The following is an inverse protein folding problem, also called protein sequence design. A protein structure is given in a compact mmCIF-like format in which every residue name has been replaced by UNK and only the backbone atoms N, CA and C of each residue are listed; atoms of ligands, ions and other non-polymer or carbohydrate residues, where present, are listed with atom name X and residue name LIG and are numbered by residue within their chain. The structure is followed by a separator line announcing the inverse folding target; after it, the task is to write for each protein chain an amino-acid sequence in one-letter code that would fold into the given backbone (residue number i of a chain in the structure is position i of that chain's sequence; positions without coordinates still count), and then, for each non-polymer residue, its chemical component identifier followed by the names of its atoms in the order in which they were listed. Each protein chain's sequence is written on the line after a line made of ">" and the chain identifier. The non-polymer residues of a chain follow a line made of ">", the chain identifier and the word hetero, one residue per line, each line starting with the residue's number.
data_IF_853227565915
#
_entry.id   IF_853227565915
#
_cell.length_a   1.000
_cell.length_b   1.000
_cell.length_c   1.000
_cell.angle_alpha   90.00
_cell.angle_beta   90.00
_cell.angle_gamma   90.00
#
_symmetry.space_group_name_H-M   'P 1'
#
loop_
_entity.id
_entity.type
_entity.pdbx_description
1 polymer ?
#
# COMPACT_ATOMS: atom_id res chain seq x y z
N UNK A 1 16.24 8.71 21.31
CA UNK A 1 15.93 7.25 22.40
C UNK A 1 14.42 7.10 21.03
N UNK A 2 14.63 5.81 20.30
CA UNK A 2 13.66 5.20 20.03
C UNK A 2 12.51 4.58 20.62
N UNK A 3 11.15 5.62 20.17
CA UNK A 3 9.89 5.16 21.18
C UNK A 3 9.88 3.30 21.16
N UNK A 4 9.35 3.25 22.16
CA UNK A 4 8.96 1.73 22.43
C UNK A 4 9.22 0.72 21.26
N UNK A 5 9.97 -0.10 20.66
CA UNK A 5 9.99 -1.22 19.62
C UNK A 5 8.79 -1.61 19.04
N UNK A 6 7.47 -1.55 19.29
CA UNK A 6 6.32 -1.62 19.11
C UNK A 6 5.69 -0.21 18.35
N UNK A 7 5.87 1.08 18.78
CA UNK A 7 5.55 1.93 18.07
C UNK A 7 6.69 2.44 16.75
N UNK A 8 7.86 1.66 16.85
CA UNK A 8 8.52 2.25 15.65
C UNK A 8 8.13 0.95 14.74
N UNK A 9 8.22 -0.54 15.51
CA UNK A 9 7.22 -1.01 14.22
C UNK A 9 6.14 -1.06 13.56
N UNK A 10 5.10 -0.04 14.00
CA UNK A 10 3.68 0.43 13.68
C UNK A 10 4.50 1.59 12.46
N UNK A 11 5.04 2.35 12.69
CA UNK A 11 5.62 3.55 11.87
C UNK A 11 6.02 2.78 10.38
N UNK A 12 6.97 1.85 10.41
CA UNK A 12 7.67 1.27 9.59
C UNK A 12 6.72 0.45 8.62
N UNK A 13 5.39 -0.13 9.29
CA UNK A 13 4.58 -0.80 8.55
C UNK A 13 3.71 0.10 8.01
N UNK A 14 3.51 1.30 8.57
CA UNK A 14 2.63 2.50 7.78
C UNK A 14 3.35 3.40 6.88
N UNK A 15 5.04 3.55 6.88
CA UNK A 15 5.41 3.84 6.15
C UNK A 15 5.51 3.17 4.61
N UNK A 16 6.11 1.90 5.35
CA UNK A 16 5.75 0.80 3.69
C UNK A 16 4.71 1.11 2.79
N UNK A 17 3.11 1.11 3.68
CA UNK A 17 2.29 1.00 3.15
C UNK A 17 2.05 1.79 2.26
N UNK A 18 2.47 3.20 2.85
CA UNK A 18 2.47 4.52 1.54
C UNK A 18 3.34 4.10 0.60
N UNK A 19 4.14 3.73 0.61
CA UNK A 19 4.89 3.49 -0.27
C UNK A 19 4.49 2.59 -1.52
N UNK A 20 3.70 1.29 -1.01
CA UNK A 20 3.30 0.76 -1.80
C UNK A 20 1.97 1.48 -2.83
N UNK A 21 1.23 1.98 -1.87
CA UNK A 21 -0.22 2.46 -2.49
C UNK A 21 0.97 3.49 -3.59
N UNK A 22 1.81 3.89 -3.13
CA UNK A 22 2.27 5.58 -3.94
C UNK A 22 2.97 4.56 -5.63
N UNK A 23 3.71 3.25 -5.35
CA UNK A 23 4.47 2.97 -6.49
C UNK A 23 3.38 2.26 -7.38
N UNK A 24 1.95 1.50 -6.56
CA UNK A 24 1.36 0.41 -6.79
C UNK A 24 0.22 2.07 -8.09
N UNK A 25 0.40 3.01 -7.60
CA UNK A 25 -0.59 4.36 -8.43
C UNK A 25 0.14 4.35 -9.73
N UNK A 26 1.30 4.76 -9.60
CA UNK A 26 2.56 5.12 -10.47
C UNK A 26 2.60 4.19 -11.52
N UNK A 27 2.32 2.49 -11.27
CA UNK A 27 2.54 1.55 -12.56
C UNK A 27 0.69 2.01 -12.68
N UNK A 28 -0.15 1.83 -12.32
CA UNK A 28 -1.57 1.63 -13.21
C UNK A 28 -1.56 3.14 -13.73
N UNK A 29 -1.26 4.14 -13.09
CA UNK A 29 -1.22 5.60 -13.92
C UNK A 29 -0.24 5.26 -15.20
N UNK A 30 1.25 4.53 -15.17
CA UNK A 30 1.98 4.69 -16.29
C UNK A 30 1.70 3.53 -17.06
N UNK A 31 0.60 2.56 -16.67
CA UNK A 31 0.27 1.15 -17.70
C UNK A 31 -1.21 2.02 -18.80
N UNK A 32 -1.64 3.21 -17.70
CA UNK A 32 -2.64 3.67 -18.56
C UNK A 32 -2.26 4.84 -19.50
N UNK A 33 -1.30 5.66 -19.30
CA UNK A 33 -0.61 6.70 -20.21
C UNK A 33 -0.09 6.32 -21.07
N UNK A 34 1.02 5.00 -21.01
CA UNK A 34 1.96 4.19 -22.10
C UNK A 34 1.39 3.61 -22.61
N UNK A 35 -0.17 3.10 -22.88
CA UNK A 35 -0.34 0.98 -22.44
C UNK A 35 0.56 0.59 -23.93
N UNK A 36 0.23 1.44 -25.00
CA UNK A 36 0.68 0.90 -26.05
C UNK A 36 2.67 0.70 -26.04
N UNK A 37 3.16 0.61 -24.87
CA UNK A 37 4.36 0.90 -24.82
C UNK A 37 5.21 -0.02 -23.67
N UNK A 38 4.34 -0.48 -23.23
CA UNK A 38 4.34 -1.48 -22.08
C UNK A 38 3.55 -3.00 -22.66
N UNK A 39 4.32 -3.64 -22.15
CA UNK A 39 3.75 -5.42 -22.35
C UNK A 39 3.68 -6.01 -21.28
N UNK A 40 3.34 -7.07 -21.11
CA UNK A 40 2.94 -8.36 -20.34
C UNK A 40 3.77 -8.28 -18.73
N UNK A 41 5.13 -8.04 -19.37
CA UNK A 41 6.31 -7.66 -18.02
C UNK A 41 5.55 -6.32 -16.77
N UNK A 42 5.01 -5.35 -17.76
CA UNK A 42 4.39 -4.27 -16.60
C UNK A 42 2.96 -5.10 -15.92
N UNK A 43 2.63 -5.67 -15.97
CA UNK A 43 1.63 -6.10 -15.71
C UNK A 43 1.66 -7.05 -14.39
N UNK A 44 3.16 -7.97 -14.62
CA UNK A 44 3.95 -7.90 -12.94
C UNK A 44 4.29 -7.37 -12.38
N UNK A 45 4.96 -6.40 -12.39
CA UNK A 45 4.70 -5.12 -11.27
C UNK A 45 3.94 -4.76 -10.98
N UNK A 46 2.71 -4.41 -11.77
CA UNK A 46 1.35 -4.22 -11.32
C UNK A 46 0.78 -5.25 -10.35
N UNK A 47 0.82 -6.87 -10.34
CA UNK A 47 0.09 -7.88 -9.45
C UNK A 47 1.45 -7.76 -8.32
N UNK A 48 2.36 -8.20 -8.49
CA UNK A 48 3.32 -7.76 -7.35
C UNK A 48 3.39 -6.40 -6.67
N UNK A 49 2.99 -5.37 -6.76
CA UNK A 49 2.81 -4.55 -5.81
C UNK A 49 1.41 -4.64 -5.35
N UNK A 50 0.08 -4.92 -5.91
CA UNK A 50 -0.81 -5.33 -5.65
C UNK A 50 -1.03 -6.38 -4.72
N UNK A 51 -0.37 -7.40 -4.78
CA UNK A 51 -0.17 -8.06 -3.48
C UNK A 51 0.21 -7.63 -2.25
N UNK A 52 1.35 -6.87 -2.71
CA UNK A 52 1.83 -6.07 -0.92
C UNK A 52 0.99 -5.01 -0.46
N UNK A 53 0.12 -4.13 -1.48
CA UNK A 53 -0.22 -3.02 -1.01
C UNK A 53 -2.26 -3.92 -0.63
N UNK A 54 -2.92 -4.73 -0.82
CA UNK A 54 -3.58 -5.39 -0.50
C UNK A 54 -4.20 -5.63 0.92
N UNK A 55 -3.27 -6.71 1.36
CA UNK A 55 -2.94 -6.76 2.49
C UNK A 55 -3.10 -5.15 3.92
N UNK A 56 -1.94 -4.45 3.15
CA UNK A 56 -2.10 -3.39 3.94
C UNK A 56 -3.11 -1.72 3.62
N UNK A 57 -4.05 -2.29 2.93
CA UNK A 57 -5.39 -1.59 2.20
C UNK A 57 -6.39 -2.38 3.56
N UNK A 58 -6.45 -3.44 3.23
CA UNK A 58 -7.21 -4.00 4.29
C UNK A 58 -7.62 -4.23 5.85
N UNK A 59 -5.86 -3.86 6.32
CA UNK A 59 -5.65 -4.31 7.34
C UNK A 59 -6.21 -2.34 7.89
N UNK A 60 -5.68 -1.37 7.52
CA UNK A 60 -5.85 0.17 7.46
C UNK A 60 -7.36 0.38 7.28
N UNK A 61 -7.73 -0.41 6.76
CA UNK A 61 -9.37 0.13 6.24
C UNK A 61 -9.58 -0.52 7.35
N UNK A 62 -9.49 -1.77 7.73
CA UNK A 62 -10.47 -2.67 9.32
C UNK A 62 -10.07 -1.81 10.49
N UNK A 63 -8.80 -1.23 10.68
CA UNK A 63 -8.86 -0.66 11.92
C UNK A 63 -9.00 0.70 11.59
N UNK A 64 -9.11 1.21 10.81
CA UNK A 64 -9.75 2.61 10.81
C UNK A 64 -11.10 2.55 10.73
N UNK A 65 -11.87 1.63 10.31
CA UNK A 65 -13.16 1.80 10.00
C UNK A 65 -13.96 0.60 11.79
N UNK A 66 -12.86 -0.08 12.49
CA UNK A 66 -13.41 -0.74 13.92
C UNK A 66 -13.01 0.65 15.14
N UNK A 67 -11.65 1.31 14.73
CA UNK A 67 -11.70 2.56 15.89
C UNK A 67 -12.26 3.55 16.07
N UNK A 68 -12.93 3.90 14.96
CA UNK A 68 -14.05 4.94 15.13
C UNK A 68 -15.45 4.37 15.24
N UNK A 69 -16.00 3.51 15.19
CA UNK A 69 -16.40 2.72 16.26
C UNK A 69 -16.56 2.65 17.42
N UNK A 70 -15.51 2.34 18.18
CA UNK A 70 -15.22 2.26 19.55
C UNK A 70 -15.21 3.65 20.34
N UNK A 71 -14.81 4.93 19.55
CA UNK A 71 -14.86 6.10 20.03
C UNK A 71 -16.41 6.98 19.70
N UNK A 72 -17.44 6.30 19.41
CA UNK A 72 -19.07 6.77 19.50
C UNK A 72 -19.69 6.30 20.56
#
# INVERSE_FOLDING_TARGET
>A
HWATTEEAREILVEARAICWILILSGQLWSQKAYHEYWSGNHWVGITIFSLWATPVVFYSFFNLTFFTKKTN
#
